data_IF_817163768821
#
_entry.id   IF_817163768821
#
_cell.length_a   1.000
_cell.length_b   1.000
_cell.length_c   1.000
_cell.angle_alpha   90.00
_cell.angle_beta   90.00
_cell.angle_gamma   90.00
#
_symmetry.space_group_name_H-M   'P 1'
#
loop_
_entity.id
_entity.type
_entity.pdbx_description
1 polymer ?
#
# COMPACT_ATOMS: atom_id res chain seq x y z
N UNK A 1 -32.76 10.16 -8.35
CA UNK A 1 -33.35 10.03 -7.24
C UNK A 1 -32.39 9.82 -6.35
N UNK A 2 -32.42 10.46 -5.22
CA UNK A 2 -31.60 10.50 -3.75
C UNK A 2 -30.70 9.58 -3.84
N UNK A 3 -29.41 9.75 -3.70
CA UNK A 3 -28.15 9.29 -2.98
C UNK A 3 -28.83 9.05 -1.35
N UNK A 4 -29.49 8.10 -1.17
CA UNK A 4 -29.58 7.09 0.01
C UNK A 4 -28.24 6.96 0.42
N UNK A 5 -27.13 6.95 0.82
CA UNK A 5 -26.78 6.73 1.83
C UNK A 5 -26.58 5.18 2.46
N UNK A 6 -26.11 4.51 1.99
CA UNK A 6 -26.38 3.17 2.73
C UNK A 6 -25.46 3.12 3.68
N UNK A 7 -26.25 3.92 5.04
CA UNK A 7 -25.37 3.43 6.29
C UNK A 7 -25.23 2.56 6.54
N UNK A 8 -23.79 2.49 7.49
CA UNK A 8 -23.36 1.07 7.65
C UNK A 8 -24.45 0.84 8.68
N UNK A 9 -24.44 -1.10 9.10
CA UNK A 9 -25.33 -1.68 9.60
C UNK A 9 -24.86 -1.26 11.30
N UNK A 10 -23.47 -0.18 11.59
CA UNK A 10 -23.12 -0.07 12.83
C UNK A 10 -23.59 1.50 12.88
N UNK A 11 -23.61 2.61 12.01
CA UNK A 11 -24.55 3.91 12.12
C UNK A 11 -25.75 3.69 12.33
N UNK A 12 -26.86 2.76 11.87
CA UNK A 12 -28.15 2.63 11.85
C UNK A 12 -28.25 2.24 13.43
N UNK A 13 -27.24 0.94 13.94
CA UNK A 13 -27.55 1.07 15.89
C UNK A 13 -27.20 1.72 16.37
N UNK A 14 -25.89 2.76 15.94
CA UNK A 14 -25.63 4.26 16.66
C UNK A 14 -27.00 5.08 17.31
N UNK A 15 -27.12 5.33 15.83
CA UNK A 15 -28.37 6.27 15.87
C UNK A 15 -29.54 5.81 16.42
N UNK A 16 -29.61 4.65 16.33
CA UNK A 16 -31.05 3.74 17.50
C UNK A 16 -30.72 4.31 18.69
N UNK A 17 -29.61 3.67 19.61
CA UNK A 17 -29.22 3.43 20.76
C UNK A 17 -28.94 5.07 21.16
N UNK A 18 -28.83 6.01 20.57
CA UNK A 18 -28.54 7.36 21.10
C UNK A 18 -29.96 7.71 21.16
N UNK A 19 -31.11 7.52 20.28
CA UNK A 19 -32.82 7.65 20.12
C UNK A 19 -33.26 7.02 21.42
N UNK A 20 -32.88 6.22 22.30
CA UNK A 20 -33.50 5.27 22.89
C UNK A 20 -32.68 6.09 23.93
N UNK A 21 -31.80 6.42 24.27
CA UNK A 21 -31.03 6.82 25.55
C UNK A 21 -31.53 8.52 25.65
N UNK A 22 -31.77 8.85 24.61
CA UNK A 22 -32.40 10.45 24.64
C UNK A 22 -33.68 10.59 24.65
N UNK A 23 -34.52 9.46 24.49
CA UNK A 23 -36.21 9.06 24.48
C UNK A 23 -36.12 8.63 26.80
N UNK A 24 -35.25 7.73 27.22
CA UNK A 24 -35.19 7.59 28.50
C UNK A 24 -34.84 8.53 28.88
N UNK A 25 -33.88 9.37 29.03
CA UNK A 25 -32.88 10.21 29.51
C UNK A 25 -34.61 11.77 29.67
N UNK A 26 -35.58 11.77 28.46
CA UNK A 26 -36.18 12.68 29.00
C UNK A 26 -37.64 12.45 29.51
N UNK A 27 -37.54 10.94 29.56
CA UNK A 27 -38.57 10.28 30.43
C UNK A 27 -38.34 10.44 31.70
N UNK A 28 -37.06 10.00 32.55
CA UNK A 28 -36.52 10.04 33.39
C UNK A 28 -36.69 11.47 34.02
N UNK A 29 -36.40 12.81 33.01
CA UNK A 29 -36.03 14.32 33.78
C UNK A 29 -37.58 14.60 33.82
N UNK A 30 -38.91 14.94 32.68
CA UNK A 30 -39.68 15.23 32.70
C UNK A 30 -40.77 14.58 33.58
N UNK A 31 -40.74 13.14 33.71
CA UNK A 31 -41.70 12.84 34.04
C UNK A 31 -41.42 12.02 35.46
N UNK A 32 -40.83 12.35 36.81
CA UNK A 32 -40.35 11.20 37.46
C UNK A 32 -41.51 10.93 39.17
N UNK A 33 -42.71 11.61 38.37
CA UNK A 33 -43.86 10.83 39.23
C UNK A 33 -44.63 9.83 38.62
N UNK A 34 -44.10 9.69 37.33
CA UNK A 34 -44.85 8.36 35.63
C UNK A 34 -44.41 7.06 36.41
N UNK A 35 -43.24 7.24 37.08
CA UNK A 35 -42.05 5.91 37.25
C UNK A 35 -42.18 5.86 38.70
N UNK A 36 -42.87 6.40 39.60
CA UNK A 36 -43.43 5.87 40.77
C UNK A 36 -44.21 5.35 41.10
N UNK A 37 -45.85 5.95 39.79
CA UNK A 37 -46.60 4.99 40.12
C UNK A 37 -46.67 3.88 39.39
N UNK A 38 -45.68 3.73 38.41
CA UNK A 38 -45.50 2.03 37.15
C UNK A 38 -44.80 1.21 38.08
N UNK A 39 -43.89 1.74 38.78
CA UNK A 39 -42.78 0.63 39.80
C UNK A 39 -42.65 0.42 41.19
N UNK A 40 -43.13 1.45 41.88
CA UNK A 40 -43.25 1.17 43.73
C UNK A 40 -44.45 1.73 43.73
N UNK A 41 -45.57 0.73 43.82
CA UNK A 41 -47.14 1.56 43.78
C UNK A 41 -47.33 1.51 45.19
N UNK A 42 -46.65 0.66 46.14
CA UNK A 42 -46.94 1.50 47.76
C UNK A 42 -45.60 1.25 48.52
N UNK A 43 -45.14 2.13 49.80
CA UNK A 43 -44.32 2.30 50.65
C UNK A 43 -44.53 2.08 52.31
N UNK A 44 -44.15 1.36 52.70
CA UNK A 44 -44.38 0.56 54.32
C UNK A 44 -43.69 2.31 55.36
N UNK A 45 -44.67 2.34 55.87
CA UNK A 45 -44.28 3.96 56.74
C UNK A 45 -44.24 3.22 58.21
N UNK A 46 -43.27 3.71 59.13
CA UNK A 46 -42.96 3.31 60.11
C UNK A 46 -43.95 2.77 60.96
N UNK A 47 -45.63 3.12 61.02
CA UNK A 47 -46.79 2.79 61.40
C UNK A 47 -47.32 1.35 61.00
N UNK A 48 -46.44 0.77 59.91
CA UNK A 48 -46.85 -0.25 59.45
C UNK A 48 -48.05 -0.39 58.19
N UNK A 49 -48.33 0.51 57.49
CA UNK A 49 -49.49 1.14 56.70
C UNK A 49 -48.25 1.26 55.45
N UNK A 50 -49.53 0.40 54.44
CA UNK A 50 -49.13 0.71 53.06
C UNK A 50 -49.54 1.47 52.10
N UNK A 51 -48.82 2.86 52.13
CA UNK A 51 -49.64 3.90 51.87
C UNK A 51 -49.11 4.39 50.14
N UNK A 52 -49.88 4.72 49.38
CA UNK A 52 -48.90 4.90 47.37
C UNK A 52 -47.90 5.82 47.89
N UNK A 53 -46.69 6.05 46.86
CA UNK A 53 -45.25 6.40 47.19
C UNK A 53 -46.06 7.62 46.30
N UNK A 54 -45.81 8.29 46.52
CA UNK A 54 -45.79 9.87 46.19
C UNK A 54 -45.11 10.74 45.54
N UNK A 55 -43.90 10.48 46.47
CA UNK A 55 -42.72 11.66 46.68
C UNK A 55 -41.42 10.29 46.09
N UNK A 56 -40.82 11.27 45.33
CA UNK A 56 -39.45 10.65 45.68
C UNK A 56 -38.36 11.13 47.19
N UNK A 57 -37.33 10.01 47.29
CA UNK A 57 -36.53 9.94 48.34
C UNK A 57 -35.22 11.47 47.40
N UNK A 58 -34.54 11.87 48.16
CA UNK A 58 -34.20 13.52 48.14
C UNK A 58 -32.60 12.61 47.65
N UNK A 59 -32.38 11.51 47.97
CA UNK A 59 -31.24 10.48 47.07
C UNK A 59 -32.16 9.81 45.71
N UNK A 60 -32.78 9.39 45.94
CA UNK A 60 -33.91 9.01 44.56
C UNK A 60 -33.57 10.37 43.28
N UNK A 61 -33.97 11.07 43.48
CA UNK A 61 -34.13 12.07 43.15
C UNK A 61 -32.78 12.50 42.66
N UNK A 62 -31.89 12.53 43.46
CA UNK A 62 -30.72 12.79 43.14
C UNK A 62 -30.14 12.02 41.98
N UNK A 63 -29.96 10.82 42.24
CA UNK A 63 -29.48 9.70 41.13
C UNK A 63 -30.19 9.39 39.84
N UNK A 64 -31.55 10.01 39.95
CA UNK A 64 -32.53 9.98 38.61
C UNK A 64 -31.95 11.05 37.87
N UNK A 65 -31.82 12.13 38.26
CA UNK A 65 -31.51 13.43 37.63
C UNK A 65 -30.05 12.98 36.97
N UNK A 66 -28.96 12.67 37.61
CA UNK A 66 -27.44 12.44 37.99
C UNK A 66 -27.40 11.22 36.02
N UNK A 67 -28.04 10.20 36.51
CA UNK A 67 -28.13 9.29 35.81
C UNK A 67 -28.69 9.63 34.17
N UNK A 68 -29.97 10.64 34.22
CA UNK A 68 -30.48 10.97 32.85
C UNK A 68 -29.26 12.24 32.34
N UNK A 69 -28.70 12.87 33.45
CA UNK A 69 -26.98 13.98 32.23
C UNK A 69 -26.20 13.13 31.57
N UNK A 70 -26.04 11.91 32.44
CA UNK A 70 -25.28 10.73 32.05
C UNK A 70 -25.49 9.93 30.82
N UNK A 71 -26.41 9.87 30.61
CA UNK A 71 -27.42 8.94 29.23
C UNK A 71 -27.30 10.02 28.07
N UNK A 72 -27.67 11.41 28.42
CA UNK A 72 -27.81 12.24 27.55
C UNK A 72 -26.77 13.00 26.83
N UNK A 73 -25.46 12.97 27.93
CA UNK A 73 -24.06 13.25 27.84
C UNK A 73 -23.39 11.85 27.11
N UNK A 74 -23.73 10.42 26.97
CA UNK A 74 -23.62 9.25 26.42
C UNK A 74 -24.11 9.65 25.11
N UNK A 75 -25.17 9.20 24.40
CA UNK A 75 -26.25 9.77 22.85
C UNK A 75 -25.43 10.73 22.83
N UNK A 76 -24.71 11.83 23.14
CA UNK A 76 -24.07 12.86 22.16
C UNK A 76 -22.97 12.63 21.74
N UNK A 77 -22.09 12.21 22.75
CA UNK A 77 -20.79 11.57 22.51
C UNK A 77 -20.74 10.47 21.24
N UNK A 78 -21.98 9.53 21.60
CA UNK A 78 -22.37 8.88 20.76
C UNK A 78 -22.51 9.61 19.05
N UNK A 79 -22.85 10.45 19.26
CA UNK A 79 -23.38 11.10 17.91
C UNK A 79 -22.34 11.91 16.82
N UNK A 80 -21.31 12.45 17.88
CA UNK A 80 -20.05 13.00 18.00
C UNK A 80 -19.18 12.10 17.38
N UNK A 81 -19.07 10.72 17.77
CA UNK A 81 -18.31 9.93 17.34
C UNK A 81 -18.46 9.37 15.81
N UNK A 82 -19.73 8.89 16.17
CA UNK A 82 -20.20 8.70 13.65
C UNK A 82 -19.93 9.78 12.91
N UNK A 83 -19.85 11.02 13.39
CA UNK A 83 -19.84 12.07 12.64
C UNK A 83 -18.35 12.32 12.44
N UNK A 84 -17.66 11.93 13.29
CA UNK A 84 -15.98 12.11 13.01
C UNK A 84 -15.61 10.62 12.59
N UNK A 85 -16.22 9.72 12.52
CA UNK A 85 -15.83 8.63 11.50
C UNK A 85 -16.21 8.58 9.90
N UNK A 86 -17.06 9.89 9.87
CA UNK A 86 -17.82 10.06 8.09
C UNK A 86 -16.62 11.32 7.69
N UNK A 87 -15.63 11.82 8.23
CA UNK A 87 -15.30 13.09 8.07
C UNK A 87 -13.77 12.94 8.06
N UNK A 88 -13.41 12.30 8.68
CA UNK A 88 -11.82 12.44 9.01
C UNK A 88 -10.75 11.51 8.00
N UNK A 89 -9.72 11.95 7.09
CA UNK A 89 -9.07 11.77 6.16
C UNK A 89 -8.48 10.43 6.87
N UNK A 90 -8.23 9.12 6.40
CA UNK A 90 -7.84 7.78 6.77
C UNK A 90 -6.31 8.18 7.43
N UNK A 91 -6.16 8.79 8.34
CA UNK A 91 -4.51 8.65 8.77
C UNK A 91 -4.49 6.72 9.46
N UNK A 92 -3.54 6.38 8.74
CA UNK A 92 -3.20 4.74 8.94
C UNK A 92 -4.04 4.43 10.11
N UNK A 93 -5.18 3.17 9.51
CA UNK A 93 -5.64 2.31 10.66
C UNK A 93 -4.01 1.87 11.39
N UNK A 94 -3.78 2.28 12.43
CA UNK A 94 -2.93 1.56 13.38
C UNK A 94 -3.75 0.93 13.71
N UNK A 95 -3.92 0.25 14.80
CA UNK A 95 -4.78 -0.84 15.70
C UNK A 95 -5.40 -0.17 17.04
N UNK A 96 -5.76 0.89 16.71
CA UNK A 96 -6.60 1.89 17.50
C UNK A 96 -7.95 0.44 17.67
N UNK A 97 -7.75 -0.65 18.52
CA UNK A 97 -8.77 -0.27 19.57
C UNK A 97 -8.93 0.63 20.63
N UNK A 98 -10.30 1.61 20.16
CA UNK A 98 -9.72 3.03 20.60
C UNK A 98 -10.31 2.31 22.56
N UNK A 99 -8.64 2.60 23.47
CA UNK A 99 -8.74 2.05 24.59
C UNK A 99 -9.49 2.70 25.49
N UNK A 100 -10.33 3.96 25.52
CA UNK A 100 -11.52 4.29 26.06
C UNK A 100 -13.01 3.42 25.71
N UNK A 101 -13.09 2.98 24.33
CA UNK A 101 -14.27 2.22 24.01
C UNK A 101 -13.90 0.80 24.91
N UNK A 102 -13.21 0.06 24.74
CA UNK A 102 -12.25 -1.11 25.83
C UNK A 102 -12.97 -0.92 27.13
N UNK A 103 -12.27 0.37 27.81
CA UNK A 103 -12.62 0.26 29.56
C UNK A 103 -13.63 0.22 29.60
N UNK A 104 -14.32 1.03 28.86
CA UNK A 104 -16.13 1.78 29.24
C UNK A 104 -16.72 0.96 28.88
N UNK A 105 -16.69 0.08 27.88
CA UNK A 105 -17.65 -1.25 27.74
C UNK A 105 -17.30 -2.12 28.71
N UNK A 106 -16.32 -3.22 28.88
CA UNK A 106 -16.18 -3.66 30.60
C UNK A 106 -16.73 -2.72 31.68
N UNK A 107 -16.30 -1.48 32.20
CA UNK A 107 -16.76 -0.84 33.15
C UNK A 107 -18.68 -0.99 33.22
N UNK A 108 -19.09 -0.69 32.08
CA UNK A 108 -20.66 -1.07 31.70
C UNK A 108 -20.97 -2.69 31.90
N UNK A 109 -20.71 -3.32 31.43
CA UNK A 109 -20.92 -4.84 31.56
C UNK A 109 -20.20 -5.18 32.93
N UNK A 110 -19.74 -4.55 34.28
CA UNK A 110 -19.02 -4.45 35.56
C UNK A 110 -20.59 -3.51 36.12
N UNK A 111 -20.44 -2.82 35.82
CA UNK A 111 -21.77 -2.06 36.66
C UNK A 111 -23.26 -2.60 36.36
N UNK A 112 -23.68 -3.07 35.19
CA UNK A 112 -24.67 -3.94 35.11
C UNK A 112 -24.91 -4.82 35.52
N UNK A 113 -23.76 -6.04 35.75
CA UNK A 113 -23.40 -6.99 36.27
C UNK A 113 -24.13 -6.85 38.15
N UNK A 114 -23.03 -6.04 38.54
CA UNK A 114 -22.93 -5.74 40.11
C UNK A 114 -24.53 -4.85 40.43
N UNK A 115 -24.96 -4.74 39.39
CA UNK A 115 -26.38 -3.51 39.28
C UNK A 115 -27.43 -4.71 39.54
N UNK A 116 -27.44 -6.40 38.59
CA UNK A 116 -28.44 -7.37 38.93
C UNK A 116 -28.52 -7.74 40.19
N UNK A 117 -27.24 -7.71 40.60
CA UNK A 117 -26.62 -8.99 41.81
C UNK A 117 -27.22 -8.53 43.32
N UNK A 118 -27.17 -7.12 43.13
CA UNK A 118 -27.31 -5.90 44.44
C UNK A 118 -28.95 -6.14 45.07
N UNK A 119 -29.05 -6.58 46.23
CA UNK A 119 -30.14 -6.30 47.35
C UNK A 119 -31.62 -5.70 46.94
N UNK A 120 -32.72 -6.27 46.85
CA UNK A 120 -33.86 -5.41 46.44
C UNK A 120 -34.13 -3.76 47.48
N UNK A 121 -33.40 -4.38 48.57
CA UNK A 121 -33.54 -3.48 49.60
C UNK A 121 -32.99 -2.10 49.77
N UNK A 122 -31.68 -2.30 49.35
CA UNK A 122 -30.70 -1.61 49.10
C UNK A 122 -30.54 -0.65 47.93
N UNK A 123 -30.80 -0.96 46.54
CA UNK A 123 -31.20 -0.02 45.42
C UNK A 123 -32.43 0.30 44.99
N UNK A 124 -33.24 -0.97 45.10
CA UNK A 124 -34.48 -0.58 44.87
C UNK A 124 -35.07 -0.79 43.61
N UNK A 125 -36.25 -0.84 42.72
CA UNK A 125 -36.82 -1.30 41.30
C UNK A 125 -35.88 -0.69 40.39
N UNK A 126 -35.65 0.91 41.11
CA UNK A 126 -35.32 2.05 40.03
C UNK A 126 -33.94 1.66 39.47
N UNK A 127 -32.83 1.12 40.57
CA UNK A 127 -31.85 1.01 39.72
C UNK A 127 -31.52 -0.65 39.33
N UNK A 128 -32.84 -1.12 38.89
CA UNK A 128 -33.16 -2.60 38.22
C UNK A 128 -33.36 -2.36 36.60
N UNK A 129 -34.37 -0.82 36.86
CA UNK A 129 -34.17 -0.17 35.29
C UNK A 129 -33.46 0.31 34.89
N UNK A 130 -32.46 1.06 35.84
CA UNK A 130 -31.09 1.38 34.97
C UNK A 130 -29.78 0.75 34.46
N UNK A 131 -30.50 -0.43 34.93
CA UNK A 131 -29.34 -1.57 34.03
C UNK A 131 -29.58 -2.41 32.99
N UNK A 132 -31.08 -1.59 32.50
CA UNK A 132 -31.05 -2.00 30.80
C UNK A 132 -30.11 -1.55 30.02
N UNK A 133 -30.44 0.02 29.92
CA UNK A 133 -29.92 0.44 28.91
C UNK A 133 -27.95 0.55 29.15
N UNK A 134 -27.66 0.12 30.10
CA UNK A 134 -26.17 -0.44 30.68
C UNK A 134 -25.59 -1.44 29.86
N UNK A 135 -26.51 -2.53 29.93
CA UNK A 135 -26.58 -3.57 29.46
C UNK A 135 -26.44 -3.77 27.98
N UNK A 136 -27.90 -3.34 27.59
CA UNK A 136 -27.18 -2.57 25.72
C UNK A 136 -26.45 -2.20 25.20
N UNK A 137 -25.75 -1.07 25.66
CA UNK A 137 -24.65 -0.59 25.82
C UNK A 137 -23.22 -1.46 25.88
N UNK A 138 -23.45 -2.28 26.61
CA UNK A 138 -22.17 -3.41 26.82
C UNK A 138 -22.25 -4.51 25.82
N UNK A 139 -23.31 -4.73 25.13
CA UNK A 139 -23.23 -5.49 24.35
C UNK A 139 -23.30 -4.77 23.23
N UNK A 140 -23.55 -3.60 22.27
CA UNK A 140 -23.17 -3.14 21.47
C UNK A 140 -21.88 -3.13 21.42
N UNK A 141 -20.74 -2.51 22.60
CA UNK A 141 -19.77 -2.20 22.46
C UNK A 141 -18.72 -3.34 22.01
N UNK A 142 -19.39 -4.53 22.76
CA UNK A 142 -18.95 -6.12 22.53
C UNK A 142 -18.99 -6.41 21.28
N UNK A 143 -20.23 -5.88 20.58
CA UNK A 143 -20.51 -6.41 19.29
C UNK A 143 -19.56 -5.70 18.25
N UNK A 144 -19.38 -4.16 18.48
CA UNK A 144 -17.96 -3.27 17.74
C UNK A 144 -16.67 -4.53 18.32
N UNK A 145 -16.31 -4.58 19.44
CA UNK A 145 -15.15 -5.00 19.76
C UNK A 145 -15.08 -6.89 18.53
N UNK A 146 -15.95 -7.54 18.55
CA UNK A 146 -15.88 -8.78 18.10
C UNK A 146 -16.14 -8.54 16.65
N UNK A 147 -17.01 -7.42 15.79
CA UNK A 147 -17.10 -7.59 14.55
C UNK A 147 -16.17 -6.43 14.18
N UNK A 148 -15.37 -5.73 15.10
CA UNK A 148 -14.23 -4.54 14.15
C UNK A 148 -13.27 -4.82 13.43
N UNK A 149 -13.35 -5.71 12.04
CA UNK A 149 -12.34 -6.27 11.20
C UNK A 149 -10.99 -5.35 11.17
N UNK A 150 -10.00 -5.76 11.96
CA UNK A 150 -8.65 -5.32 11.42
C UNK A 150 -8.33 -4.97 10.25
N UNK A 151 -7.58 -3.88 9.64
CA UNK A 151 -7.43 -3.08 8.79
C UNK A 151 -6.64 -3.89 8.23
N UNK A 152 -5.88 -4.84 8.55
CA UNK A 152 -5.17 -6.01 8.25
C UNK A 152 -5.61 -7.13 7.64
N UNK A 153 -6.47 -7.50 8.18
CA UNK A 153 -7.83 -8.71 8.27
C UNK A 153 -8.43 -8.00 7.27
N UNK A 154 -9.07 -6.65 6.54
CA UNK A 154 -9.98 -6.32 5.91
C UNK A 154 -9.10 -6.26 4.80
N UNK A 155 -7.83 -6.31 4.56
CA UNK A 155 -6.85 -5.92 3.27
C UNK A 155 -6.74 -7.34 2.92
N UNK A 156 -6.28 -8.28 3.18
CA UNK A 156 -6.43 -9.66 3.22
C UNK A 156 -8.06 -10.44 2.63
N UNK A 157 -8.93 -10.11 3.02
CA UNK A 157 -10.24 -10.64 3.03
C UNK A 157 -10.42 -9.76 1.92
N UNK A 158 -10.74 -8.57 1.31
CA UNK A 158 -11.37 -7.74 -0.06
C UNK A 158 -10.10 -6.75 -0.39
N UNK A 159 -8.54 -7.63 -1.09
CA UNK A 159 -7.56 -6.27 -1.32
C UNK A 159 -8.40 -5.28 -2.11
N UNK A 160 -8.97 -5.93 -3.28
CA UNK A 160 -9.37 -4.83 -4.19
C UNK A 160 -10.72 -3.50 -3.40
N UNK A 161 -11.28 -3.37 -2.64
CA UNK A 161 -11.82 -2.64 -2.02
C UNK A 161 -11.60 -1.94 -1.16
N UNK A 162 -10.38 -2.56 -0.62
CA UNK A 162 -9.26 -2.15 0.55
C UNK A 162 -8.59 -0.95 -0.36
N UNK A 163 -7.99 -1.44 -1.25
CA UNK A 163 -7.33 -0.22 -2.11
C UNK A 163 -7.88 0.71 -2.66
N UNK A 164 -9.04 0.60 -3.14
CA UNK A 164 -10.29 1.48 -4.31
C UNK A 164 -10.43 2.42 -3.18
N UNK A 165 -10.77 2.23 -1.72
CA UNK A 165 -11.10 3.53 -0.84
C UNK A 165 -10.05 4.65 -0.36
N UNK A 166 -8.45 4.16 -0.34
CA UNK A 166 -8.06 5.17 -0.80
C UNK A 166 -7.66 5.88 -2.08
N UNK A 167 -7.86 4.82 -3.44
CA UNK A 167 -7.85 5.40 -4.50
C UNK A 167 -8.34 6.84 -4.66
N UNK A 168 -9.72 6.04 -4.11
CA UNK A 168 -11.62 6.95 -4.13
C UNK A 168 -10.95 8.69 -3.58
N UNK A 169 -9.98 8.69 -2.77
CA UNK A 169 -9.38 9.98 -1.95
C UNK A 169 -7.77 10.45 -2.55
N UNK A 170 -7.82 9.87 -3.73
CA UNK A 170 -6.57 10.52 -4.10
C UNK A 170 -5.21 10.15 -3.49
N UNK A 171 -5.46 8.84 -2.53
CA UNK A 171 -3.90 8.37 -1.55
C UNK A 171 -3.48 6.89 -1.83
N UNK A 172 -2.77 6.97 -1.69
CA UNK A 172 -2.06 5.52 -1.70
C UNK A 172 -1.77 4.89 -0.27
N UNK A 173 -2.04 3.97 -0.09
CA UNK A 173 -1.95 2.96 1.32
C UNK A 173 -0.71 3.55 2.47
N UNK A 174 0.21 3.66 1.88
CA UNK A 174 1.72 4.53 1.65
C UNK A 174 1.71 6.09 2.23
N UNK A 175 0.44 6.67 2.20
CA UNK A 175 0.24 7.91 1.91
C UNK A 175 0.95 9.21 0.84
N UNK A 176 1.19 8.22 -0.27
CA UNK A 176 1.81 8.64 -1.05
C UNK A 176 0.89 9.05 -1.92
N UNK A 177 1.00 10.57 -3.37
CA UNK A 177 -0.09 10.78 -4.15
C UNK A 177 -0.03 9.74 -5.43
N UNK A 178 -0.53 10.30 -6.08
CA UNK A 178 -0.76 9.31 -7.43
C UNK A 178 0.59 9.54 -8.11
N UNK A 179 1.04 10.08 -7.79
CA UNK A 179 2.40 10.75 -9.42
C UNK A 179 3.73 10.77 -8.71
N UNK A 180 3.24 10.27 -7.51
CA UNK A 180 4.45 9.99 -6.07
C UNK A 180 4.91 9.37 -6.55
N UNK A 181 6.55 9.50 -6.72
CA UNK A 181 7.81 8.23 -6.74
C UNK A 181 7.99 7.56 -5.38
N UNK A 182 8.61 6.49 -5.12
CA UNK A 182 9.58 6.12 -4.13
C UNK A 182 10.97 7.00 -4.33
N UNK A 183 11.87 7.39 -2.87
CA UNK A 183 13.06 7.17 -3.24
C UNK A 183 14.15 6.65 -3.72
N UNK A 184 14.83 7.07 -4.21
CA UNK A 184 15.77 6.46 -5.35
C UNK A 184 17.43 6.51 -4.89
N UNK A 185 17.92 5.82 -4.41
CA UNK A 185 19.30 5.55 -4.44
C UNK A 185 19.97 4.96 -5.36
N UNK A 186 20.72 5.34 -6.21
CA UNK A 186 22.12 4.75 -6.92
C UNK A 186 23.24 5.32 -6.48
N UNK A 187 24.10 3.94 -5.80
CA UNK A 187 25.10 3.12 -5.27
C UNK A 187 25.90 3.30 -6.43
N UNK A 188 27.18 4.19 -7.27
CA UNK A 188 28.12 3.80 -7.71
C UNK A 188 29.26 4.52 -7.63
N UNK A 189 29.25 3.96 -5.85
CA UNK A 189 30.60 3.92 -5.51
C UNK A 189 31.92 3.44 -6.41
N UNK A 190 32.89 4.67 -6.73
CA UNK A 190 34.21 4.79 -7.32
C UNK A 190 34.25 4.05 -8.72
N UNK A 191 34.19 2.38 -8.49
CA UNK A 191 34.65 1.05 -9.24
C UNK A 191 33.42 0.39 -9.56
N UNK A 192 32.30 0.30 -8.78
CA UNK A 192 31.14 -0.48 -8.95
C UNK A 192 31.42 -1.45 -7.97
N UNK A 193 30.11 -1.92 -7.06
CA UNK A 193 29.90 -2.15 -5.74
C UNK A 193 30.13 -3.63 -5.74
N UNK A 194 30.93 -4.20 -6.95
CA UNK A 194 31.40 -5.59 -6.74
C UNK A 194 32.81 -5.57 -7.82
N UNK A 195 33.85 -5.76 -7.20
CA UNK A 195 35.02 -5.84 -7.47
C UNK A 195 35.44 -6.74 -8.62
N UNK A 196 34.43 -7.79 -8.71
CA UNK A 196 34.58 -9.06 -9.33
C UNK A 196 34.10 -8.85 -10.93
N UNK A 197 32.85 -7.65 -11.11
CA UNK A 197 33.01 -7.29 -12.18
C UNK A 197 32.87 -6.35 -13.06
N UNK A 198 33.29 -6.45 -14.07
CA UNK A 198 33.82 -5.22 -15.00
C UNK A 198 33.01 -3.98 -15.04
N UNK A 199 31.57 -4.09 -14.72
CA UNK A 199 30.85 -2.94 -14.10
C UNK A 199 29.79 -3.59 -13.36
N UNK A 200 29.34 -2.53 -12.01
CA UNK A 200 28.24 -3.35 -11.67
C UNK A 200 27.51 -1.90 -10.38
N UNK A 201 26.27 -1.77 -10.10
CA UNK A 201 25.56 -0.77 -9.56
C UNK A 201 24.37 -1.44 -8.96
N UNK A 202 23.94 -0.67 -7.77
CA UNK A 202 23.27 -0.97 -6.70
C UNK A 202 22.13 0.15 -6.67
N UNK A 203 21.00 -0.48 -7.12
CA UNK A 203 19.62 0.67 -7.17
C UNK A 203 18.76 0.03 -5.90
N UNK A 204 18.21 1.61 -5.58
CA UNK A 204 17.48 0.99 -4.52
C UNK A 204 15.84 2.08 -4.88
N UNK A 205 14.56 1.47 -4.51
CA UNK A 205 13.79 2.07 -5.09
C UNK A 205 12.85 1.63 -3.93
N UNK A 206 12.85 2.88 -3.20
CA UNK A 206 12.33 2.64 -2.12
C UNK A 206 12.90 1.32 -0.96
N UNK A 207 12.21 0.19 -1.06
CA UNK A 207 12.48 -0.70 -0.87
C UNK A 207 12.76 -1.67 -1.51
N UNK A 208 12.22 -1.68 -3.05
CA UNK A 208 12.92 -2.24 -3.79
C UNK A 208 14.52 -2.28 -4.27
N UNK A 209 15.37 -3.74 -3.90
CA UNK A 209 16.84 -3.08 -4.01
C UNK A 209 17.14 -4.06 -5.15
N UNK A 210 17.96 -4.22 -6.06
CA UNK A 210 17.95 -4.71 -7.12
C UNK A 210 19.49 -4.34 -7.09
N UNK A 211 20.77 -5.28 -7.93
CA UNK A 211 22.20 -5.65 -7.93
C UNK A 211 22.25 -5.74 -9.50
N UNK A 212 22.92 -4.79 -9.97
CA UNK A 212 23.45 -5.42 -11.69
C UNK A 212 24.96 -5.25 -11.88
N UNK A 213 25.42 -6.53 -12.58
CA UNK A 213 26.77 -6.88 -12.51
C UNK A 213 26.68 -7.13 -13.83
N UNK A 214 27.71 -6.79 -14.73
CA UNK A 214 27.94 -6.59 -16.16
C UNK A 214 29.86 -7.55 -16.48
N UNK A 215 29.49 -8.85 -16.92
CA UNK A 215 30.64 -9.51 -17.38
C UNK A 215 31.00 -8.97 -18.75
N UNK A 216 32.24 -9.26 -19.34
CA UNK A 216 32.35 -9.06 -20.52
C UNK A 216 32.96 -10.56 -21.16
N UNK A 217 32.97 -11.02 -21.98
CA UNK A 217 33.40 -12.60 -22.65
C UNK A 217 33.48 -12.15 -23.89
N UNK A 218 34.68 -13.25 -24.64
CA UNK A 218 35.04 -12.75 -26.17
C UNK A 218 34.39 -14.46 -26.25
N UNK A 219 33.86 -14.04 -27.91
CA UNK A 219 33.53 -15.16 -28.62
C UNK A 219 32.90 -14.89 -30.07
N UNK A 220 33.11 -16.56 -30.43
CA UNK A 220 33.01 -16.51 -32.05
C UNK A 220 31.76 -15.57 -32.52
N UNK A 221 31.24 -14.73 -33.37
CA UNK A 221 30.06 -14.34 -34.08
C UNK A 221 29.15 -15.52 -34.28
N UNK A 222 28.05 -15.23 -34.45
CA UNK A 222 26.59 -16.48 -34.54
C UNK A 222 27.08 -16.12 -35.96
N UNK A 223 26.71 -17.24 -37.03
CA UNK A 223 26.47 -17.09 -38.23
C UNK A 223 25.03 -15.87 -38.50
N UNK A 224 23.83 -15.65 -37.71
CA UNK A 224 23.21 -14.80 -37.67
C UNK A 224 22.94 -13.63 -37.58
N UNK A 225 24.55 -13.14 -36.65
CA UNK A 225 24.64 -11.89 -36.08
C UNK A 225 26.58 -11.51 -35.84
N UNK A 226 26.61 -11.23 -37.47
CA UNK A 226 28.21 -10.66 -37.26
C UNK A 226 28.60 -9.50 -36.09
N UNK A 227 27.54 -9.54 -35.22
CA UNK A 227 28.02 -8.11 -34.49
C UNK A 227 27.78 -8.83 -32.92
N UNK A 228 28.83 -7.95 -31.67
CA UNK A 228 28.42 -7.81 -30.44
C UNK A 228 27.05 -8.08 -30.05
N UNK A 229 26.79 -8.94 -28.95
CA UNK A 229 25.35 -9.14 -28.06
C UNK A 229 25.17 -8.68 -26.90
N UNK A 230 24.08 -8.37 -26.41
CA UNK A 230 24.12 -8.17 -25.17
C UNK A 230 23.12 -9.40 -24.67
N UNK A 231 23.06 -10.01 -22.91
CA UNK A 231 22.57 -11.26 -22.74
C UNK A 231 22.05 -10.51 -21.03
N UNK A 232 20.83 -10.18 -20.96
CA UNK A 232 20.10 -9.71 -19.88
C UNK A 232 19.76 -10.81 -19.01
N UNK A 233 19.73 -10.99 -17.68
CA UNK A 233 19.63 -12.05 -17.00
C UNK A 233 19.03 -11.32 -15.77
N UNK A 234 17.74 -11.52 -15.50
CA UNK A 234 17.01 -11.33 -14.05
C UNK A 234 17.14 -12.47 -13.19
N UNK A 235 17.47 -12.40 -12.22
CA UNK A 235 17.35 -13.68 -10.76
C UNK A 235 16.43 -12.62 -9.60
N UNK A 236 15.03 -13.64 -9.38
CA UNK A 236 14.25 -13.08 -8.35
C UNK A 236 14.62 -14.23 -7.23
N UNK A 237 15.29 -14.07 -6.21
CA UNK A 237 15.61 -15.54 -5.33
C UNK A 237 14.71 -15.27 -4.33
N UNK A 238 14.57 -16.02 -3.13
CA UNK A 238 13.86 -15.95 -2.32
C UNK A 238 14.34 -15.45 -1.39
N UNK A 239 15.46 -14.77 -0.92
CA UNK A 239 15.57 -13.37 -0.58
C UNK A 239 14.86 -12.58 -0.73
N UNK A 240 14.54 -12.21 -2.10
CA UNK A 240 14.24 -10.66 -1.96
C UNK A 240 12.08 -10.91 -1.74
N UNK A 241 11.66 -12.15 -2.33
CA UNK A 241 10.23 -11.97 -1.35
C UNK A 241 10.12 -13.69 -1.57
N UNK A 242 9.24 -14.19 -0.04
CA UNK A 242 8.93 -15.46 -0.49
C UNK A 242 8.01 -15.90 -1.10
N UNK A 243 7.44 -15.41 -2.12
CA UNK A 243 7.00 -15.65 -3.40
C UNK A 243 7.95 -16.71 -4.02
N UNK A 244 8.98 -16.56 -3.78
CA UNK A 244 9.87 -17.11 -5.30
C UNK A 244 10.74 -18.17 -4.50
N UNK A 245 10.98 -19.51 -5.47
CA UNK A 245 11.64 -20.50 -4.72
C UNK A 245 12.91 -20.59 -5.13
N UNK A 246 13.78 -21.60 -4.57
CA UNK A 246 14.76 -21.79 -5.22
C UNK A 246 14.74 -22.92 -7.00
N UNK A 247 15.56 -22.46 -7.57
CA UNK A 247 15.40 -23.68 -8.46
C UNK A 247 15.79 -23.04 -9.88
N UNK A 248 15.17 -22.98 -11.45
CA UNK A 248 15.02 -22.24 -12.35
C UNK A 248 14.36 -21.32 -12.52
N UNK A 249 14.96 -20.13 -13.01
CA UNK A 249 14.24 -18.86 -12.91
C UNK A 249 12.93 -18.71 -13.16
N UNK A 250 12.41 -17.95 -12.42
CA UNK A 250 10.67 -18.13 -12.57
C UNK A 250 9.91 -17.65 -13.87
N UNK A 251 8.61 -17.85 -13.96
CA UNK A 251 8.18 -16.84 -15.03
C UNK A 251 7.99 -15.22 -15.32
N UNK A 252 7.98 -14.87 -13.84
CA UNK A 252 8.27 -13.77 -13.76
C UNK A 252 9.64 -13.30 -14.03
N UNK A 253 10.69 -13.50 -13.84
CA UNK A 253 12.10 -13.32 -13.76
C UNK A 253 12.25 -13.96 -15.79
N UNK A 254 11.90 -14.74 -15.62
CA UNK A 254 12.10 -14.51 -17.42
C UNK A 254 11.32 -13.68 -18.48
N UNK A 255 9.71 -13.06 -18.19
CA UNK A 255 9.48 -12.09 -18.69
C UNK A 255 10.22 -10.95 -18.49
N UNK A 256 10.50 -10.63 -17.42
CA UNK A 256 11.40 -9.09 -17.36
C UNK A 256 12.49 -9.34 -17.68
N UNK A 257 13.51 -10.58 -18.24
CA UNK A 257 14.61 -10.78 -19.06
C UNK A 257 14.55 -10.52 -20.18
N UNK A 258 13.39 -10.88 -20.82
CA UNK A 258 12.92 -10.53 -22.34
C UNK A 258 13.05 -9.55 -22.71
N UNK A 259 12.05 -8.53 -21.86
CA UNK A 259 11.45 -7.00 -21.75
C UNK A 259 12.29 -6.22 -22.18
N UNK A 260 13.64 -6.56 -20.85
CA UNK A 260 14.78 -6.05 -21.16
C UNK A 260 16.05 -5.83 -22.18
N UNK A 261 15.93 -6.79 -22.54
CA UNK A 261 16.47 -7.45 -23.66
C UNK A 261 15.91 -6.97 -24.90
N UNK A 262 14.34 -6.46 -25.09
CA UNK A 262 13.84 -6.05 -25.93
C UNK A 262 14.01 -4.48 -26.09
N UNK A 263 13.90 -3.79 -24.73
CA UNK A 263 14.15 -2.58 -23.96
C UNK A 263 15.44 -1.90 -24.99
N UNK A 264 16.59 -2.70 -24.49
CA UNK A 264 17.92 -2.60 -24.86
C UNK A 264 18.05 -2.74 -25.93
N UNK A 265 17.60 -3.62 -27.28
CA UNK A 265 17.52 -3.49 -28.37
C UNK A 265 16.98 -2.67 -29.13
N UNK A 266 15.98 -2.17 -28.85
CA UNK A 266 14.74 -0.98 -29.19
C UNK A 266 15.91 0.36 -29.15
N UNK A 267 16.38 0.36 -27.82
CA UNK A 267 16.84 1.92 -27.71
C UNK A 267 17.93 1.76 -28.58
N UNK A 268 18.71 0.85 -28.56
CA UNK A 268 20.01 1.26 -29.41
C UNK A 268 21.26 1.70 -28.25
N UNK A 269 20.91 1.37 -26.79
CA UNK A 269 21.55 2.33 -25.48
C UNK A 269 22.86 2.06 -26.16
N UNK A 270 23.44 0.55 -26.82
CA UNK A 270 24.94 -0.35 -27.02
C UNK A 270 24.76 -0.33 -28.48
N UNK A 271 25.90 0.27 -29.20
CA UNK A 271 26.12 0.00 -30.54
C UNK A 271 26.80 -1.67 -30.48
N UNK A 272 26.07 -2.52 -30.82
CA UNK A 272 26.49 -3.16 -31.65
C UNK A 272 27.93 -4.11 -32.07
N UNK A 273 28.06 -2.62 -32.92
CA UNK A 273 29.42 -2.60 -34.06
C UNK A 273 30.34 -2.56 -32.77
N UNK A 274 30.43 -1.64 -31.81
CA UNK A 274 31.52 -1.07 -31.19
C UNK A 274 31.96 -2.49 -30.46
N UNK A 275 30.99 -3.34 -30.14
CA UNK A 275 31.65 -4.77 -29.93
C UNK A 275 32.08 -5.76 -30.24
N UNK A 276 32.37 -5.22 -32.03
CA UNK A 276 32.64 -6.53 -32.90
C UNK A 276 34.85 -5.55 -32.17
N UNK A 277 35.36 -7.10 -32.05
CA UNK A 277 36.65 -6.98 -32.53
C UNK A 277 37.39 -7.18 -33.55
N UNK A 278 36.74 -8.18 -34.56
CA UNK A 278 37.71 -8.79 -35.51
C UNK A 278 36.12 -9.28 -36.67
N UNK A 279 35.74 -8.63 -37.62
CA UNK A 279 34.81 -9.18 -38.14
C UNK A 279 34.94 -10.59 -38.79
N UNK A 280 33.95 -11.57 -38.24
CA UNK A 280 33.96 -12.75 -38.47
C UNK A 280 34.37 -14.10 -37.56
N UNK A 281 35.43 -13.09 -36.93
CA UNK A 281 35.93 -13.80 -35.65
C UNK A 281 36.14 -13.81 -34.34
N UNK A 282 35.49 -12.74 -33.96
CA UNK A 282 36.10 -12.39 -32.53
C UNK A 282 34.91 -11.17 -32.22
N UNK A 283 34.15 -11.55 -31.38
CA UNK A 283 32.83 -10.23 -30.92
C UNK A 283 33.01 -10.68 -29.32
N UNK A 284 32.83 -8.92 -29.12
CA UNK A 284 32.16 -9.08 -27.49
C UNK A 284 30.48 -9.44 -27.10
N UNK A 285 30.69 -10.18 -25.88
CA UNK A 285 29.52 -10.95 -25.44
C UNK A 285 29.13 -10.25 -23.92
N UNK A 286 28.38 -9.19 -23.68
CA UNK A 286 28.09 -8.38 -22.74
C UNK A 286 26.78 -9.34 -21.99
N UNK A 287 27.11 -9.81 -20.93
CA UNK A 287 26.64 -11.19 -20.09
C UNK A 287 26.09 -9.40 -18.94
N UNK A 288 24.75 -9.43 -18.99
CA UNK A 288 23.86 -8.65 -17.59
C UNK A 288 23.32 -9.51 -16.83
N UNK A 289 23.86 -9.71 -15.46
CA UNK A 289 23.08 -10.46 -14.24
C UNK A 289 22.59 -9.25 -13.02
N UNK A 290 21.19 -9.18 -13.19
CA UNK A 290 20.70 -8.55 -12.22
C UNK A 290 20.30 -9.34 -11.23
N UNK A 291 20.24 -9.34 -9.88
CA UNK A 291 19.70 -10.02 -8.74
C UNK A 291 19.70 -9.25 -7.98
N UNK A 292 18.05 -9.67 -7.85
CA UNK A 292 17.09 -8.83 -6.70
C UNK A 292 17.44 -9.39 -5.16
N UNK A 293 17.67 -8.40 -4.18
CA UNK A 293 17.67 -8.60 -3.17
C UNK A 293 16.61 -8.37 -2.03
N UNK A 294 15.76 -7.44 -2.44
CA UNK A 294 14.46 -7.70 -1.85
C UNK A 294 13.32 -6.69 -2.94
N UNK A 295 12.05 -6.99 -2.96
CA UNK A 295 11.41 -6.82 -4.05
C UNK A 295 9.68 -6.58 -3.02
N UNK A 296 9.78 -4.98 -3.37
CA UNK A 296 8.29 -4.12 -3.17
C UNK A 296 7.90 -3.99 -4.22
N UNK A 297 7.47 -4.74 -5.59
CA UNK A 297 6.83 -3.83 -6.38
C UNK A 297 7.79 -3.33 -7.51
N UNK A 298 7.30 -3.26 -8.86
CA UNK A 298 7.88 -2.44 -9.76
C UNK A 298 9.39 -2.85 -10.31
N UNK A 299 9.74 -4.12 -10.16
CA UNK A 299 11.37 -4.78 -10.02
C UNK A 299 11.93 -4.61 -11.96
N UNK A 300 10.54 -4.31 -13.05
CA UNK A 300 11.47 -3.73 -14.10
C UNK A 300 11.81 -2.07 -14.46
N UNK A 301 11.05 -1.38 -13.53
CA UNK A 301 12.23 0.06 -13.35
C UNK A 301 13.73 -0.06 -12.71
N UNK A 302 13.31 -0.88 -11.74
CA UNK A 302 14.64 -1.09 -10.62
C UNK A 302 15.70 -1.73 -11.26
N UNK A 303 15.58 -2.81 -12.11
CA UNK A 303 16.44 -3.54 -12.74
C UNK A 303 17.03 -2.91 -13.98
N UNK A 304 16.12 -1.79 -15.05
CA UNK A 304 16.57 -1.37 -16.13
C UNK A 304 17.88 -0.11 -15.75
N UNK A 305 16.95 0.70 -14.55
CA UNK A 305 18.06 1.49 -13.65
C UNK A 305 19.61 0.96 -13.24
N UNK A 306 19.11 -0.04 -13.02
CA UNK A 306 20.62 -1.27 -12.02
C UNK A 306 21.41 -1.63 -13.62
N UNK A 307 21.00 -1.66 -14.79
CA UNK A 307 21.85 -2.29 -15.48
C UNK A 307 22.35 -1.07 -16.59
N UNK A 308 20.92 0.28 -16.50
CA UNK A 308 22.25 1.53 -17.17
C UNK A 308 22.86 1.92 -16.52
N UNK A 309 23.07 1.84 -15.36
CA UNK A 309 23.80 2.19 -14.07
C UNK A 309 25.20 1.63 -14.32
N UNK A 310 25.01 0.46 -14.31
CA UNK A 310 26.02 -0.49 -14.42
C UNK A 310 27.01 -0.68 -15.73
N UNK A 311 26.27 -0.92 -16.61
CA UNK A 311 26.93 -0.19 -18.21
C UNK A 311 27.92 0.91 -18.35
N UNK A 312 26.81 1.89 -17.31
CA UNK A 312 27.87 3.57 -17.66
C UNK A 312 29.45 3.16 -16.71
N UNK A 313 29.04 2.34 -15.78
CA UNK A 313 30.39 1.87 -15.23
C UNK A 313 31.17 0.97 -15.42
N UNK A 314 31.14 0.32 -16.91
CA UNK A 314 31.54 -1.21 -17.11
C UNK A 314 32.92 -0.15 -17.83
N UNK A 315 33.91 -1.13 -17.81
CA UNK A 315 34.80 -1.12 -18.34
C UNK A 315 35.52 -1.76 -19.39
N UNK A 316 35.97 -1.71 -20.98
CA UNK A 316 35.68 -2.78 -21.48
C UNK A 316 37.54 -2.88 -21.67
N UNK A 317 38.38 -3.79 -21.46
CA UNK A 317 39.53 -3.89 -21.53
C UNK A 317 39.89 -3.76 -23.11
N UNK A 318 41.26 -3.07 -23.47
CA UNK A 318 41.57 -2.89 -24.99
C UNK A 318 42.50 -4.34 -25.63
N UNK A 319 41.30 -5.06 -26.60
CA UNK A 319 41.82 -5.92 -26.92
C UNK A 319 42.16 -6.42 -28.67
N UNK A 320 42.85 -7.09 -28.56
CA UNK A 320 43.38 -7.18 -30.27
C UNK A 320 43.65 -8.92 -30.61
N UNK A 321 42.95 -8.59 -31.62
CA UNK A 321 42.57 -10.33 -32.51
C UNK A 321 44.26 -10.55 -32.89
N UNK A 322 45.16 -11.83 -32.67
CA UNK A 322 46.22 -12.69 -32.73
C UNK A 322 45.31 -13.61 -33.86
N UNK A 323 46.17 -13.35 -35.06
CA UNK A 323 45.67 -14.02 -36.33
C UNK A 323 46.68 -15.32 -36.50
N UNK A 324 48.25 -15.24 -35.30
CA UNK A 324 49.08 -16.42 -35.53
C UNK A 324 48.17 -17.63 -34.54
N UNK A 325 47.59 -17.09 -34.05
CA UNK A 325 47.05 -18.26 -32.39
C UNK A 325 45.55 -18.38 -32.17
N UNK A 326 44.80 -17.85 -33.52
CA UNK A 326 43.50 -17.44 -33.61
C UNK A 326 42.74 -16.98 -31.95
N UNK A 327 43.20 -16.27 -31.47
CA UNK A 327 43.13 -16.24 -29.75
C UNK A 327 42.82 -14.23 -30.07
N UNK A 328 42.14 -13.68 -28.94
CA UNK A 328 41.84 -13.04 -28.86
C UNK A 328 42.87 -12.67 -27.43
N UNK A 329 43.55 -11.27 -27.82
CA UNK A 329 44.87 -11.21 -26.59
C UNK A 329 44.01 -9.69 -25.74
N UNK A 330 43.94 -9.62 -24.58
CA UNK A 330 43.52 -8.69 -23.94
C UNK A 330 44.24 -8.22 -22.64
N UNK A 331 44.68 -6.60 -22.77
CA UNK A 331 45.54 -5.87 -21.69
C UNK A 331 44.59 -5.58 -21.01
N UNK A 332 44.90 -6.09 -19.46
CA UNK A 332 43.96 -5.68 -18.55
C UNK A 332 44.42 -3.87 -17.98
N UNK A 333 45.93 -4.02 -18.06
CA UNK A 333 46.51 -2.45 -17.93
C UNK A 333 45.83 -1.08 -18.57
N UNK A 334 45.39 -1.06 -19.80
CA UNK A 334 44.43 -0.36 -20.35
C UNK A 334 42.98 -0.69 -20.71
N UNK A 335 42.45 0.22 -20.07
CA UNK A 335 40.66 -0.08 -20.21
C UNK A 335 39.87 0.90 -20.55
N UNK A 336 38.99 1.18 -21.56
CA UNK A 336 37.84 2.34 -22.30
C UNK A 336 36.69 1.78 -21.54
N UNK A 337 36.05 3.01 -21.49
CA UNK A 337 34.54 3.00 -20.84
C UNK A 337 33.92 2.50 -22.09
N UNK A 338 32.62 1.29 -21.43
CA UNK A 338 32.03 1.22 -22.50
C UNK A 338 31.37 2.53 -23.46
N UNK A 339 31.30 2.36 -24.85
CA UNK A 339 30.89 3.63 -25.49
C UNK A 339 29.02 3.52 -25.31
N UNK A 340 28.48 3.97 -24.29
CA UNK A 340 26.91 4.38 -23.97
C UNK A 340 26.68 4.99 -25.14
N UNK A 341 25.76 4.85 -26.31
CA UNK A 341 25.23 5.59 -27.20
C UNK A 341 24.31 7.20 -26.43
N UNK A 342 23.69 6.31 -25.66
CA UNK A 342 22.29 6.77 -24.89
C UNK A 342 21.80 6.20 -23.54
N UNK A 343 21.58 7.34 -22.54
CA UNK A 343 21.03 6.91 -21.52
C UNK A 343 19.33 6.72 -21.61
N UNK A 344 18.56 5.71 -21.05
CA UNK A 344 17.55 5.43 -20.74
C UNK A 344 17.11 5.54 -19.78
N UNK A 345 16.23 6.06 -19.13
CA UNK A 345 15.06 5.35 -17.92
C UNK A 345 13.62 5.31 -17.80
N UNK A 346 13.44 4.37 -17.55
CA UNK A 346 12.09 3.38 -17.93
C UNK A 346 11.57 4.27 -16.27
N UNK A 347 9.80 4.37 -16.80
CA UNK A 347 8.93 4.76 -15.58
C UNK A 347 7.28 4.16 -16.06
N UNK A 348 7.17 2.73 -15.05
CA UNK A 348 5.86 1.95 -14.99
C UNK A 348 4.48 2.66 -14.51
N UNK A 349 3.76 2.21 -14.97
CA UNK A 349 2.65 3.13 -14.54
C UNK A 349 1.63 1.79 -14.60
N UNK A 350 0.67 1.93 -13.62
CA UNK A 350 -0.64 0.91 -13.23
C UNK A 350 -2.06 1.77 -13.39
N UNK A 351 -2.91 1.09 -13.98
CA UNK A 351 -4.34 1.55 -13.70
C UNK A 351 -5.26 0.80 -13.19
N UNK A 352 -6.09 1.46 -12.23
CA UNK A 352 -7.09 1.48 -11.46
C UNK A 352 -8.18 1.56 -11.52
N UNK A 353 -9.47 1.83 -12.42
CA UNK A 353 -10.75 2.22 -12.58
C UNK A 353 -10.53 3.67 -13.23
N UNK A 354 -9.65 3.60 -14.00
CA UNK A 354 -9.51 4.96 -14.58
C UNK A 354 -8.54 5.93 -13.92
N UNK A 355 -8.20 5.61 -12.69
CA UNK A 355 -6.72 6.36 -12.25
C UNK A 355 -5.18 5.83 -12.63
N UNK A 356 -4.23 6.49 -13.46
CA UNK A 356 -3.07 6.06 -13.60
C UNK A 356 -2.34 6.38 -12.16
N UNK A 357 -1.42 5.03 -11.85
CA UNK A 357 -0.50 5.47 -10.78
C UNK A 357 0.67 5.19 -11.04
N UNK A 358 1.68 5.69 -10.46
CA UNK A 358 3.34 5.65 -11.30
C UNK A 358 3.66 4.69 -9.80
N UNK A 359 4.88 4.18 -10.16
CA UNK A 359 5.95 3.21 -9.47
C UNK A 359 4.74 2.43 -8.02
N UNK A 360 4.05 1.15 -8.76
CA UNK A 360 3.81 0.30 -7.94
C UNK A 360 4.40 -0.23 -7.24
N UNK A 361 3.79 -0.83 -5.75
CA UNK A 361 4.25 -1.53 -4.62
C UNK A 361 3.67 -3.39 -5.13
N UNK A 362 4.15 -3.91 -4.57
CA UNK A 362 4.09 -5.32 -4.44
C UNK A 362 2.62 -5.56 -4.55
N UNK A 363 1.77 -4.91 -3.75
CA UNK A 363 -0.12 -5.07 -3.54
C UNK A 363 -0.05 -4.88 -4.50
N UNK A 364 -0.41 -3.22 -4.76
CA UNK A 364 -0.85 -2.73 -5.88
C UNK A 364 -0.66 -3.22 -7.78
N UNK A 365 0.57 -3.69 -7.58
CA UNK A 365 1.02 -4.88 -9.06
C UNK A 365 0.28 -6.00 -9.14
N UNK A 366 -0.08 -6.90 -7.96
CA UNK A 366 -1.03 -7.65 -7.67
C UNK A 366 -2.41 -7.61 -8.10
N UNK A 367 -3.09 -6.30 -7.79
CA UNK A 367 -4.20 -5.80 -8.50
C UNK A 367 -4.30 -5.01 -9.75
N UNK A 368 -3.70 -4.36 -10.18
CA UNK A 368 -3.75 -3.70 -11.34
C UNK A 368 -4.03 -4.62 -12.48
N UNK A 369 -4.91 -3.89 -13.32
CA UNK A 369 -5.64 -4.14 -14.61
C UNK A 369 -4.95 -4.29 -15.98
N UNK A 370 -3.80 -3.21 -15.92
CA UNK A 370 -3.26 -2.94 -16.63
C UNK A 370 -2.03 -2.18 -16.11
N UNK A 371 -0.95 -2.05 -17.52
CA UNK A 371 0.27 -1.38 -17.03
C UNK A 371 0.93 -1.23 -17.82
N UNK A 372 1.44 -0.02 -18.24
CA UNK A 372 1.63 0.74 -18.79
C UNK A 372 3.51 0.95 -18.34
N UNK A 373 4.45 0.54 -19.54
CA UNK A 373 5.61 1.00 -19.35
C UNK A 373 6.16 2.08 -20.30
N UNK A 374 6.44 3.48 -20.09
CA UNK A 374 7.18 4.30 -21.02
C UNK A 374 8.43 4.60 -20.57
N UNK A 375 9.56 4.11 -21.59
CA UNK A 375 11.02 4.39 -21.66
C UNK A 375 11.46 5.20 -22.22
N UNK A 376 12.22 6.53 -22.45
CA UNK A 376 12.64 8.25 -22.64
C UNK A 376 13.82 7.85 -22.24
N UNK A 377 14.29 8.42 -23.56
CA UNK A 377 15.74 8.85 -23.99
C UNK A 377 16.26 10.17 -23.68
N UNK A 378 17.67 10.10 -22.99
CA UNK A 378 18.21 11.69 -23.20
C UNK A 378 17.65 12.49 -23.81
N UNK A 379 17.43 12.31 -25.27
CA UNK A 379 16.94 13.89 -25.70
C UNK A 379 15.44 13.84 -25.48
N UNK A 380 14.55 13.60 -24.08
CA UNK A 380 13.54 13.48 -24.27
C UNK A 380 12.36 12.64 -24.82
N UNK A 381 13.06 12.25 -25.59
CA UNK A 381 11.95 11.24 -27.24
C UNK A 381 11.65 9.90 -26.48
N UNK A 382 10.87 9.58 -26.88
CA UNK A 382 10.02 7.77 -26.61
C UNK A 382 10.97 6.98 -27.54
N UNK A 383 12.01 5.84 -26.21
CA UNK A 383 12.83 4.64 -26.71
C UNK A 383 12.20 3.66 -27.06
N UNK A 384 11.01 3.60 -26.25
CA UNK A 384 10.46 2.21 -26.01
C UNK A 384 9.16 2.46 -25.14
N UNK A 385 7.75 2.18 -25.54
CA UNK A 385 6.41 1.96 -24.84
C UNK A 385 6.08 0.37 -24.36
N UNK A 386 5.51 -0.07 -23.54
CA UNK A 386 4.77 -1.41 -23.71
C UNK A 386 3.62 -1.19 -22.89
N UNK A 387 2.59 -1.57 -23.14
CA UNK A 387 1.67 -1.81 -22.49
C UNK A 387 1.05 -3.62 -22.28
N UNK A 388 0.36 -4.28 -21.04
CA UNK A 388 0.68 -5.16 -20.25
C UNK A 388 -0.77 -5.28 -19.70
N UNK A 389 -1.27 -6.19 -19.84
CA UNK A 389 -3.30 -6.45 -19.53
C UNK A 389 -4.16 -5.84 -20.18
N UNK A 390 -4.93 -5.74 -19.75
CA UNK A 390 -6.55 -5.41 -20.00
C UNK A 390 -6.23 -3.56 -21.00
N UNK A 391 -7.07 -3.68 -21.99
CA UNK A 391 -7.33 -2.51 -22.52
C UNK A 391 -6.83 -1.43 -21.88
N UNK A 392 -6.07 -0.05 -21.79
CA UNK A 392 -6.01 1.11 -20.65
C UNK A 392 -7.27 2.02 -21.13
N UNK A 393 -8.11 1.98 -21.92
CA UNK A 393 -9.22 2.69 -21.61
C UNK A 393 -10.19 1.65 -22.55
N UNK A 394 -11.85 1.77 -22.34
CA UNK A 394 -12.96 1.83 -23.49
C UNK A 394 -12.98 2.60 -24.82
N UNK A 395 -12.48 3.99 -24.55
CA UNK A 395 -12.38 4.67 -25.16
C UNK A 395 -11.15 4.89 -25.94
N UNK A 396 -10.83 5.61 -27.19
CA UNK A 396 -9.54 5.59 -27.55
C UNK A 396 -8.98 6.79 -27.21
N UNK A 397 -10.04 8.19 -27.16
CA UNK A 397 -9.47 9.41 -26.63
C UNK A 397 -9.09 9.21 -25.22
N UNK A 398 -10.03 8.28 -24.47
CA UNK A 398 -9.37 8.64 -22.85
C UNK A 398 -7.66 7.73 -22.84
N UNK A 399 -8.20 7.13 -23.58
CA UNK A 399 -6.47 6.11 -23.74
C UNK A 399 -5.16 7.10 -23.98
N UNK A 400 -5.59 8.17 -25.07
CA UNK A 400 -4.94 8.84 -25.94
C UNK A 400 -4.60 9.83 -25.02
N UNK A 401 -5.24 10.75 -24.01
CA UNK A 401 -5.09 11.10 -22.55
C UNK A 401 -4.03 10.97 -21.60
N UNK A 402 -4.36 9.36 -20.86
CA UNK A 402 -3.95 8.84 -20.41
C UNK A 402 -2.40 8.42 -20.69
N UNK A 403 -1.99 8.22 -22.07
CA UNK A 403 -0.35 7.89 -22.18
C UNK A 403 0.12 9.55 -22.50
N UNK A 404 -0.51 10.39 -22.86
CA UNK A 404 0.37 11.74 -22.92
C UNK A 404 0.41 11.63 -21.73
N UNK A 405 -0.05 12.14 -20.53
CA UNK A 405 -0.28 12.47 -19.30
C UNK A 405 1.11 11.46 -18.30
N UNK A 406 1.06 9.77 -18.83
CA UNK A 406 2.34 8.94 -18.25
C UNK A 406 3.60 9.35 -19.28
N UNK A 407 3.56 9.88 -20.35
CA UNK A 407 4.69 10.89 -20.83
C UNK A 407 5.37 11.75 -20.22
N UNK A 408 3.96 12.98 -19.98
CA UNK A 408 4.51 13.76 -19.37
C UNK A 408 5.62 13.76 -17.52
N UNK A 409 4.37 12.65 -17.10
CA UNK A 409 5.02 12.30 -15.99
C UNK A 409 7.10 11.21 -16.02
N UNK A 410 6.83 10.55 -17.21
CA UNK A 410 8.20 9.98 -17.23
C UNK A 410 9.30 10.78 -17.45
N UNK A 411 8.97 11.99 -18.66
CA UNK A 411 9.84 12.90 -18.51
C UNK A 411 10.67 14.19 -17.45
N UNK A 412 9.79 14.37 -16.45
CA UNK A 412 9.49 14.68 -15.30
C UNK A 412 10.73 13.28 -14.37
N UNK A 413 10.13 12.45 -14.16
CA UNK A 413 11.02 11.40 -13.71
C UNK A 413 12.46 11.12 -14.48
N UNK A 414 12.63 10.84 -15.51
CA UNK A 414 13.91 11.20 -16.56
C UNK A 414 15.00 12.01 -15.51
N UNK A 415 14.05 13.71 -15.80
CA UNK A 415 15.22 14.75 -15.06
C UNK A 415 15.74 14.23 -14.11
N UNK A 416 15.22 13.24 -12.92
CA UNK A 416 15.15 13.24 -11.34
C UNK A 416 16.55 12.53 -11.31
N UNK A 417 16.33 11.17 -12.07
CA UNK A 417 17.23 10.02 -12.05
C UNK A 417 18.59 10.29 -12.66
N UNK A 418 18.51 10.76 -14.06
CA UNK A 418 19.43 11.56 -14.67
C UNK A 418 20.61 11.67 -13.64
N UNK A 419 20.30 12.95 -13.25
CA UNK A 419 21.28 13.30 -11.89
C UNK A 419 22.08 12.73 -10.83
N UNK A 420 21.40 11.50 -10.92
CA UNK A 420 22.27 10.66 -9.85
C UNK A 420 22.72 9.23 -10.92
N UNK A 421 22.53 9.21 -11.91
CA UNK A 421 23.58 8.62 -12.65
C UNK A 421 24.83 9.06 -13.61
N UNK A 422 24.78 10.71 -14.02
CA UNK A 422 25.50 11.36 -13.98
C UNK A 422 26.39 11.76 -12.77
#
# INVERSE_FOLDING_TARGET
MSDVAELSSVDYFAYSVATWSTVTAVGLLGFPRLITTLLLPYEKHSTGELLPKTELNGFERFLTIQSSIALLAAAFLLLQLTGSLSSTPIRQPSPYRLPSVTFATTALVFSSVLAFYADSETIGLVGKVHCIPAAALSVWGISIMIFEIDAATYRRLRPREYLNRFLENDLRMDGRRLDEFRSTSINQENEGSIDTANGSAVVRLGNTTMIAGVKLKTALPDPNREAGYVVPNIDLNPISNSKYKPGPPSEEAQVLSSRINDVLLSSGVLNQKDLTIEQGKAVWVVYIDVVCINFDGNAFDAALIAIVAALRNTRLPVTRYDFDNDRVLANPEESTSVPLTKTIIPTSFGLFDGKLVTDLNDFEQSLAHSRLTVVINEDGTLAHMSSQGRNMADNLDDSLDLTQRAIKIARERYDAIAKLII
#
